data_IF_839599732558
#
_entry.id   IF_839599732558
#
_cell.length_a   1.000
_cell.length_b   1.000
_cell.length_c   1.000
_cell.angle_alpha   90.00
_cell.angle_beta   90.00
_cell.angle_gamma   90.00
#
_symmetry.space_group_name_H-M   'P 1'
#
loop_
_entity.id
_entity.type
_entity.pdbx_description
1 polymer ?
#
# COMPACT_ATOMS: atom_id res chain seq x y z
N UNK A 1 9.86 -12.19 4.00
CA UNK A 1 10.51 -11.98 5.38
C UNK A 1 11.69 -12.60 6.25
N UNK A 2 11.62 -13.49 5.68
CA UNK A 2 13.12 -15.01 6.11
C UNK A 2 14.23 -14.45 6.23
N UNK A 3 14.93 -13.86 4.67
CA UNK A 3 16.13 -13.39 4.43
C UNK A 3 15.92 -11.75 5.02
N UNK A 4 15.13 -11.05 5.48
CA UNK A 4 15.24 -9.87 6.30
C UNK A 4 15.45 -9.95 7.74
N UNK A 5 14.95 -11.26 8.52
CA UNK A 5 15.17 -11.55 9.50
C UNK A 5 16.14 -12.20 10.12
N UNK A 6 16.80 -13.31 8.98
CA UNK A 6 18.23 -13.43 9.56
C UNK A 6 19.14 -12.42 9.36
N UNK A 7 19.13 -11.17 8.25
CA UNK A 7 20.21 -10.80 8.88
C UNK A 7 19.76 -9.17 10.10
N UNK A 8 19.10 -9.08 10.72
CA UNK A 8 18.33 -8.72 11.82
C UNK A 8 18.11 -9.54 12.66
N UNK A 9 18.82 -10.15 13.38
CA UNK A 9 18.08 -11.54 14.24
C UNK A 9 18.26 -10.40 15.98
N UNK A 10 18.90 -9.46 16.45
CA UNK A 10 18.75 -8.53 17.22
C UNK A 10 17.34 -7.60 17.24
N UNK A 11 16.54 -7.37 15.66
CA UNK A 11 15.16 -6.80 15.77
C UNK A 11 15.84 -5.25 15.79
N UNK A 12 16.82 -5.10 15.37
CA UNK A 12 17.19 -3.21 15.75
C UNK A 12 16.23 -2.51 14.54
N UNK A 13 16.60 -3.13 13.64
CA UNK A 13 15.42 -1.92 12.58
C UNK A 13 14.26 -1.96 12.96
N UNK A 14 13.49 -2.58 13.98
CA UNK A 14 12.05 -2.08 14.61
C UNK A 14 12.23 -1.46 15.75
N UNK A 15 13.54 -1.46 16.45
CA UNK A 15 13.60 -0.18 17.25
C UNK A 15 13.75 0.55 16.70
N UNK A 16 14.82 1.06 15.90
CA UNK A 16 15.26 2.01 14.69
C UNK A 16 13.94 2.99 14.45
N UNK A 17 12.98 1.87 13.56
CA UNK A 17 11.45 2.49 13.00
C UNK A 17 10.61 3.04 14.09
N UNK A 18 10.53 1.90 15.74
CA UNK A 18 9.67 2.72 16.72
C UNK A 18 10.10 4.17 17.36
N UNK A 19 11.68 4.68 16.89
CA UNK A 19 12.32 5.80 17.07
C UNK A 19 13.05 5.38 18.63
N UNK A 20 13.04 4.30 19.34
CA UNK A 20 13.67 3.85 20.15
C UNK A 20 15.06 3.92 20.11
N UNK A 21 15.76 3.58 18.89
CA UNK A 21 17.41 3.04 18.74
C UNK A 21 18.03 4.06 17.93
N UNK A 22 18.47 4.66 17.91
CA UNK A 22 18.85 5.49 16.42
C UNK A 22 20.21 5.77 16.29
N UNK A 23 21.19 4.45 16.44
CA UNK A 23 22.02 4.36 15.68
C UNK A 23 22.52 3.53 15.05
N UNK A 24 23.62 3.96 14.30
CA UNK A 24 24.19 4.09 12.98
C UNK A 24 24.27 2.23 12.20
N UNK A 25 23.95 1.30 13.34
CA UNK A 25 23.90 0.27 13.22
C UNK A 25 22.62 -0.45 12.94
N UNK A 26 21.47 0.44 13.86
CA UNK A 26 20.23 0.41 13.89
C UNK A 26 19.74 0.32 12.42
N UNK A 27 19.92 1.83 12.04
CA UNK A 27 19.67 2.26 10.71
C UNK A 27 20.00 1.67 9.55
N UNK A 28 21.38 1.04 9.61
CA UNK A 28 21.79 0.26 8.93
C UNK A 28 20.88 -1.10 8.70
N UNK A 29 20.67 -1.52 9.74
CA UNK A 29 19.73 -2.71 9.91
C UNK A 29 18.50 -2.50 8.95
N UNK A 30 17.51 -1.28 9.48
CA UNK A 30 16.22 -0.83 8.86
C UNK A 30 16.45 -0.67 7.93
N UNK A 31 18.16 -0.22 6.82
CA UNK A 31 18.44 0.32 5.34
C UNK A 31 18.25 -1.06 4.64
N UNK A 32 19.02 -2.58 5.21
CA UNK A 32 19.06 -3.60 4.83
C UNK A 32 17.89 -4.32 4.61
N UNK A 33 16.87 -4.70 5.52
CA UNK A 33 15.94 -4.71 5.99
C UNK A 33 14.55 -4.25 4.53
N UNK A 34 14.77 -2.80 4.42
CA UNK A 34 13.92 -1.97 2.83
C UNK A 34 14.52 -2.14 2.25
N UNK A 35 15.82 -2.50 1.58
CA UNK A 35 15.70 -3.00 0.78
C UNK A 35 15.74 -4.79 0.13
N UNK A 36 15.59 -5.64 1.26
CA UNK A 36 15.03 -6.78 0.95
C UNK A 36 13.14 -6.43 0.76
N UNK A 37 12.83 -5.91 1.13
CA UNK A 37 11.39 -5.50 0.85
C UNK A 37 10.86 -4.91 -0.73
N UNK A 38 11.66 -3.72 -0.50
CA UNK A 38 11.65 -3.60 -2.20
C UNK A 38 12.10 -4.39 -3.66
N UNK A 39 13.11 -5.20 -3.14
CA UNK A 39 12.85 -6.10 -4.29
C UNK A 39 11.33 -7.12 -4.58
N UNK A 40 10.82 -7.57 -3.07
CA UNK A 40 9.36 -8.23 -2.71
C UNK A 40 8.33 -7.11 -3.67
N UNK A 41 8.24 -5.78 -3.37
CA UNK A 41 7.67 -4.72 -4.19
C UNK A 41 7.81 -4.57 -5.63
N UNK A 42 8.73 -5.06 -5.98
CA UNK A 42 9.59 -5.08 -7.91
C UNK A 42 8.88 -5.78 -8.01
N UNK A 43 9.05 -7.24 -7.99
CA UNK A 43 8.29 -8.02 -7.85
C UNK A 43 6.90 -8.27 -8.11
N UNK A 44 6.35 -7.40 -7.33
CA UNK A 44 4.79 -7.54 -7.36
C UNK A 44 4.34 -6.41 -8.24
N UNK A 45 5.37 -5.22 -8.87
CA UNK A 45 4.95 -4.35 -9.53
C UNK A 45 5.05 -5.08 -10.71
N UNK A 46 6.00 -6.07 -11.07
CA UNK A 46 6.06 -6.53 -12.40
C UNK A 46 4.70 -7.49 -12.59
N UNK A 47 4.37 -8.04 -12.07
CA UNK A 47 2.94 -8.75 -11.86
C UNK A 47 1.65 -8.11 -12.29
N UNK A 48 1.52 -7.36 -11.47
CA UNK A 48 0.37 -6.49 -11.71
C UNK A 48 0.87 -5.86 -13.03
N UNK A 49 1.87 -5.24 -13.61
CA UNK A 49 1.97 -4.67 -14.96
C UNK A 49 1.34 -6.11 -15.79
N UNK A 50 2.29 -7.17 -15.75
CA UNK A 50 1.95 -8.19 -16.73
C UNK A 50 0.55 -8.67 -16.63
N UNK A 51 -0.12 -8.80 -15.60
CA UNK A 51 -1.74 -8.63 -15.29
C UNK A 51 -2.28 -7.66 -16.18
N UNK A 52 -1.92 -6.52 -16.26
CA UNK A 52 -3.22 -5.63 -17.11
C UNK A 52 -2.45 -5.66 -18.20
N UNK A 53 -1.59 -6.60 -18.95
CA UNK A 53 -1.25 -6.41 -20.40
C UNK A 53 -2.31 -7.32 -20.90
N UNK A 54 -3.45 -6.65 -21.65
CA UNK A 54 -4.34 -7.55 -22.61
C UNK A 54 -3.58 -8.20 -23.35
N UNK A 55 -4.16 -9.37 -23.63
CA UNK A 55 -3.28 -10.70 -25.49
C UNK A 55 -3.99 -9.52 -26.01
N UNK A 56 -3.37 -8.50 -26.60
CA UNK A 56 -3.67 -7.85 -28.32
C UNK A 56 -4.36 -9.00 -29.19
N UNK A 57 -5.43 -8.98 -29.51
CA UNK A 57 -6.34 -9.39 -30.64
C UNK A 57 -5.36 -9.41 -31.56
N UNK A 58 -4.77 -11.04 -32.37
CA UNK A 58 -3.77 -11.18 -33.00
C UNK A 58 -4.82 -10.35 -34.20
N UNK A 59 -3.92 -9.06 -34.70
CA UNK A 59 -4.81 -8.62 -35.99
C UNK A 59 -4.23 -9.78 -37.41
N UNK A 60 -5.48 -10.11 -37.93
CA UNK A 60 -5.17 -10.42 -38.64
C UNK A 60 -4.09 -10.24 -39.91
N UNK A 61 -3.54 -11.07 -40.34
CA UNK A 61 -2.60 -10.76 -41.50
C UNK A 61 -3.24 -10.19 -42.88
N UNK A 62 -3.68 -9.37 -43.81
CA UNK A 62 -4.18 -9.58 -44.90
C UNK A 62 -4.05 -10.11 -46.00
N UNK A 63 -2.33 -10.75 -45.68
CA UNK A 63 -1.64 -12.05 -46.49
C UNK A 63 -1.43 -12.98 -46.04
N UNK A 64 -1.97 -13.95 -46.79
CA UNK A 64 -1.70 -15.56 -46.58
C UNK A 64 0.15 -15.51 -46.51
N UNK A 65 0.63 -15.58 -45.52
CA UNK A 65 2.03 -15.64 -45.42
C UNK A 65 2.87 -17.34 -45.98
N UNK A 66 4.05 -17.55 -46.33
CA UNK A 66 4.16 -18.86 -46.25
C UNK A 66 4.37 -19.58 -44.84
N UNK A 67 4.08 -21.19 -45.29
CA UNK A 67 3.80 -21.57 -44.13
C UNK A 67 5.49 -22.13 -43.11
N UNK A 68 5.33 -21.17 -41.74
CA UNK A 68 6.82 -21.22 -40.82
C UNK A 68 6.69 -22.81 -40.24
N UNK A 69 7.42 -23.10 -40.58
CA UNK A 69 7.62 -25.05 -39.94
C UNK A 69 7.84 -25.02 -38.52
N UNK A 70 6.82 -25.42 -38.18
CA UNK A 70 6.36 -25.55 -36.38
C UNK A 70 7.98 -26.05 -35.89
N UNK A 71 9.17 -25.51 -35.36
CA UNK A 71 9.82 -25.86 -34.49
C UNK A 71 9.04 -26.02 -32.77
N UNK A 72 9.26 -27.04 -32.82
CA UNK A 72 8.70 -26.70 -30.78
C UNK A 72 9.43 -25.73 -30.27
N UNK A 73 9.45 -24.46 -30.27
CA UNK A 73 10.54 -23.72 -29.44
C UNK A 73 9.67 -24.23 -28.18
N UNK A 74 11.08 -24.99 -27.43
CA UNK A 74 10.80 -24.52 -25.69
C UNK A 74 10.88 -23.70 -25.17
N UNK A 75 10.01 -22.77 -24.16
CA UNK A 75 9.58 -22.58 -23.12
C UNK A 75 10.13 -20.92 -22.88
N UNK A 76 9.14 -20.29 -24.28
CA UNK A 76 9.01 -18.55 -23.89
C UNK A 76 7.76 -18.38 -24.01
N UNK A 77 6.44 -19.35 -23.07
CA UNK A 77 5.76 -18.88 -22.64
C UNK A 77 5.58 -17.60 -21.30
N UNK A 78 5.54 -16.46 -21.78
CA UNK A 78 5.41 -15.64 -20.84
C UNK A 78 4.35 -15.84 -20.04
N UNK A 79 4.20 -15.40 -18.68
CA UNK A 79 3.75 -15.50 -17.65
C UNK A 79 2.02 -15.14 -18.88
N UNK A 80 1.34 -15.78 -18.62
CA UNK A 80 -0.16 -15.54 -18.72
C UNK A 80 -0.98 -14.22 -17.73
N UNK A 81 -1.56 -12.80 -18.43
CA UNK A 81 -2.04 -12.03 -17.91
C UNK A 81 -2.84 -12.49 -16.31
N UNK A 82 -3.47 -13.90 -16.58
CA UNK A 82 -4.27 -14.30 -15.26
C UNK A 82 -3.17 -15.07 -14.56
N UNK A 83 -2.27 -15.55 -14.90
CA UNK A 83 -1.16 -16.26 -14.28
C UNK A 83 -0.64 -14.71 -13.55
N UNK A 84 -0.29 -14.11 -14.13
CA UNK A 84 0.17 -12.83 -13.64
C UNK A 84 -0.46 -12.46 -12.48
N UNK A 85 -1.65 -12.17 -12.66
CA UNK A 85 -2.76 -11.62 -11.26
C UNK A 85 -2.40 -12.67 -10.27
N UNK A 86 -2.97 -13.98 -10.44
CA UNK A 86 -2.77 -14.37 -9.28
C UNK A 86 -1.68 -14.92 -8.26
N UNK A 87 -0.74 -14.64 -9.40
CA UNK A 87 0.58 -14.71 -8.52
C UNK A 87 1.13 -13.34 -7.64
N UNK A 88 0.53 -12.33 -8.16
CA UNK A 88 0.34 -11.35 -7.80
C UNK A 88 -0.45 -11.55 -6.15
N UNK A 89 -1.42 -11.30 -6.39
CA UNK A 89 -1.87 -11.75 -4.91
C UNK A 89 -2.03 -12.76 -3.91
N UNK A 90 -1.19 -13.86 -4.70
CA UNK A 90 -0.44 -14.90 -3.97
C UNK A 90 0.60 -14.19 -3.12
N UNK A 91 1.53 -13.87 -3.75
CA UNK A 91 2.65 -12.84 -3.27
C UNK A 91 2.32 -12.31 -1.78
N UNK A 92 1.31 -11.32 -2.51
CA UNK A 92 0.80 -9.97 -1.48
C UNK A 92 0.00 -10.95 -0.34
N UNK A 93 -0.71 -11.73 -0.39
CA UNK A 93 -1.06 -12.55 0.43
C UNK A 93 0.31 -12.96 1.35
N UNK A 94 1.12 -13.96 0.63
CA UNK A 94 2.10 -14.21 1.35
C UNK A 94 2.94 -13.05 2.43
N UNK A 95 3.13 -12.64 1.87
CA UNK A 95 3.49 -11.10 2.76
C UNK A 95 2.94 -10.92 3.77
N UNK A 96 1.45 -10.40 3.57
CA UNK A 96 0.75 -9.75 4.70
C UNK A 96 0.43 -11.35 5.44
N UNK A 97 0.81 -12.29 5.88
CA UNK A 97 0.99 -13.29 6.93
C UNK A 97 1.93 -13.00 7.48
N UNK A 98 3.13 -12.76 6.74
CA UNK A 98 4.40 -12.34 8.15
C UNK A 98 4.06 -11.81 9.29
N UNK A 99 4.53 -11.63 10.15
CA UNK A 99 4.83 -11.14 11.56
C UNK A 99 5.39 -10.06 11.61
N UNK A 100 5.73 -10.07 10.71
CA UNK A 100 7.05 -8.79 10.51
C UNK A 100 6.58 -7.26 9.77
N UNK A 101 6.35 -6.16 10.92
CA UNK A 101 5.88 -5.05 10.76
C UNK A 101 6.53 -3.99 9.55
N UNK A 102 7.61 -4.33 9.70
CA UNK A 102 8.57 -3.25 8.25
C UNK A 102 7.62 -3.87 7.30
N UNK A 103 7.82 -5.61 7.05
CA UNK A 103 7.24 -5.93 5.85
C UNK A 103 6.29 -5.25 4.99
N UNK A 104 4.81 -5.18 6.06
CA UNK A 104 3.17 -4.76 5.96
C UNK A 104 3.63 -3.18 5.81
N UNK A 105 4.91 -2.57 6.60
CA UNK A 105 4.92 -0.93 5.88
C UNK A 105 5.67 -0.91 4.80
N UNK A 106 6.56 -1.50 4.38
CA UNK A 106 6.89 -1.63 3.04
C UNK A 106 5.99 -2.01 1.93
N UNK A 107 4.55 -3.03 1.96
CA UNK A 107 3.87 -2.76 1.18
C UNK A 107 2.43 -1.61 1.05
N UNK A 108 2.78 -1.50 2.59
CA UNK A 108 1.44 0.17 3.24
C UNK A 108 2.01 0.98 1.62
N UNK A 109 3.31 1.19 2.34
CA UNK A 109 4.27 2.68 1.59
C UNK A 109 4.20 2.56 0.13
N UNK A 110 4.05 0.94 -0.66
CA UNK A 110 3.97 1.11 -2.28
C UNK A 110 2.77 0.91 -2.52
N UNK A 111 1.66 0.45 -1.53
CA UNK A 111 0.20 0.54 -2.43
C UNK A 111 -0.23 2.40 -1.96
N UNK A 112 0.35 2.94 -1.04
CA UNK A 112 0.19 4.13 -1.18
C UNK A 112 0.62 5.22 -2.40
N UNK A 113 2.05 4.34 -2.74
CA UNK A 113 2.67 5.58 -3.66
C UNK A 113 2.38 5.15 -4.95
N UNK A 114 1.29 3.95 -5.42
CA UNK A 114 0.89 3.57 -6.81
C UNK A 114 -0.45 4.20 -6.16
N UNK A 115 -1.15 4.77 -5.74
CA UNK A 115 -2.38 5.66 -5.63
C UNK A 115 -3.80 4.07 -5.62
N UNK A 116 -3.56 2.91 -4.91
CA UNK A 116 -4.18 2.13 -4.56
C UNK A 116 -4.58 1.87 -3.02
N UNK A 117 -5.38 2.78 -2.66
CA UNK A 117 -6.11 3.58 -1.57
C UNK A 117 -6.84 2.24 -1.04
N UNK A 118 -7.86 2.06 -1.98
CA UNK A 118 -8.72 1.10 -1.87
C UNK A 118 -8.53 -0.45 -1.58
N UNK A 119 -7.46 -0.82 -2.55
CA UNK A 119 -7.06 -2.09 -2.00
C UNK A 119 -5.94 -2.42 -0.64
N UNK A 120 -5.30 -0.79 -0.21
CA UNK A 120 -5.00 -0.56 1.33
C UNK A 120 -6.23 -0.97 1.94
N UNK A 121 -7.01 -0.28 1.95
CA UNK A 121 -8.37 -0.74 2.63
C UNK A 121 -9.00 -2.10 2.84
N UNK A 122 -8.60 -2.72 1.92
CA UNK A 122 -8.83 -3.92 2.11
C UNK A 122 -8.29 -4.62 2.92
N UNK A 123 -6.94 -4.35 3.41
CA UNK A 123 -6.19 -5.15 4.08
C UNK A 123 -6.37 -5.19 5.48
N UNK A 124 -6.43 -6.68 5.74
CA UNK A 124 -6.75 -6.87 7.00
C UNK A 124 -5.17 -7.21 7.80
N UNK A 125 -4.55 -6.25 8.24
CA UNK A 125 -3.06 -6.25 8.99
C UNK A 125 -3.33 -5.39 10.33
N UNK A 126 -3.15 -5.98 11.42
CA UNK A 126 -3.02 -5.12 12.69
C UNK A 126 -2.02 -4.16 12.72
N UNK A 127 -0.87 -4.09 11.70
CA UNK A 127 -0.28 -2.60 11.31
C UNK A 127 -0.59 -1.78 10.63
N UNK A 128 -1.96 -1.86 10.34
CA UNK A 128 -2.37 -0.60 9.23
C UNK A 128 -2.82 0.43 9.60
N UNK A 129 -3.49 -0.02 11.41
CA UNK A 129 -3.63 1.25 11.81
C UNK A 129 -2.50 2.25 12.59
N UNK A 130 -1.84 1.24 12.95
CA UNK A 130 -0.60 2.43 13.34
C UNK A 130 0.20 2.84 12.32
N UNK A 131 0.10 2.22 11.19
CA UNK A 131 0.99 2.89 10.01
C UNK A 131 -0.15 4.26 9.62
N UNK A 132 -1.27 3.95 9.38
CA UNK A 132 -1.78 5.23 9.31
C UNK A 132 -1.89 6.30 9.84
N UNK A 133 -1.95 6.28 10.95
CA UNK A 133 -1.37 7.22 12.19
C UNK A 133 -0.52 7.62 12.38
N UNK A 134 0.54 7.16 12.20
CA UNK A 134 2.26 8.01 11.58
C UNK A 134 2.47 8.84 10.38
N UNK A 135 1.83 8.42 9.61
CA UNK A 135 1.65 9.02 7.84
C UNK A 135 0.67 10.46 8.54
N UNK A 136 -0.04 10.53 9.21
CA UNK A 136 -1.35 11.83 9.81
C UNK A 136 -0.04 13.07 10.97
N UNK A 137 1.04 12.18 11.45
CA UNK A 137 1.79 12.98 11.97
C UNK A 137 3.39 13.89 11.52
N UNK A 138 3.23 13.90 10.28
CA UNK A 138 4.64 14.49 9.77
C UNK A 138 4.22 15.87 9.19
N UNK A 139 5.74 16.64 9.60
CA UNK A 139 5.87 17.71 9.43
C UNK A 139 5.31 18.53 8.45
N UNK A 140 4.67 20.20 8.21
CA UNK A 140 3.83 20.39 7.75
C UNK A 140 4.75 22.03 7.14
N UNK A 141 4.76 21.67 5.89
CA UNK A 141 4.50 22.84 5.10
C UNK A 141 3.59 23.08 4.08
N UNK A 142 3.30 24.34 3.62
CA UNK A 142 1.95 24.64 2.43
C UNK A 142 1.65 23.29 1.64
N UNK A 143 2.95 22.76 0.93
CA UNK A 143 2.46 22.22 0.04
C UNK A 143 2.51 20.28 0.73
N UNK A 144 2.11 20.36 1.81
CA UNK A 144 2.47 18.78 2.67
C UNK A 144 0.76 19.05 3.29
N UNK A 145 0.31 20.24 3.52
CA UNK A 145 -1.24 20.64 3.51
C UNK A 145 -2.21 19.43 3.41
N UNK A 146 -1.84 19.60 1.72
CA UNK A 146 -2.96 18.89 1.16
C UNK A 146 -2.75 17.39 1.30
N UNK A 147 -1.52 16.58 1.21
CA UNK A 147 -1.32 15.58 1.29
C UNK A 147 -1.65 15.16 2.72
N UNK A 148 -1.43 15.24 3.76
CA UNK A 148 -2.04 15.68 5.09
C UNK A 148 -3.39 15.35 5.38
N UNK A 149 -4.55 15.85 4.76
CA UNK A 149 -5.59 15.60 3.98
C UNK A 149 -6.13 14.54 3.87
N UNK A 150 -5.57 14.09 2.45
CA UNK A 150 -5.78 12.82 2.20
C UNK A 150 -5.35 11.82 3.09
N UNK A 151 -4.30 11.98 3.74
CA UNK A 151 -3.82 10.76 4.60
C UNK A 151 -5.02 10.43 5.81
N UNK A 152 -5.25 11.81 6.41
CA UNK A 152 -6.44 11.90 7.38
C UNK A 152 -7.63 10.96 6.73
N UNK A 153 -8.13 11.49 5.60
CA UNK A 153 -8.68 10.89 4.66
C UNK A 153 -8.50 9.26 4.48
N UNK A 154 -7.60 8.81 4.32
CA UNK A 154 -7.27 7.21 4.30
C UNK A 154 -7.72 6.87 5.38
N UNK A 155 -7.41 7.70 5.97
CA UNK A 155 -7.38 6.82 8.16
C UNK A 155 -8.70 6.35 8.54
N UNK A 156 -9.79 7.54 8.46
CA UNK A 156 -11.57 7.30 8.55
C UNK A 156 -11.76 6.47 7.79
N UNK A 157 -11.74 6.57 6.44
CA UNK A 157 -12.20 5.42 5.76
C UNK A 157 -11.93 3.83 6.08
N UNK A 158 -10.58 3.97 6.59
CA UNK A 158 -10.03 2.50 7.30
C UNK A 158 -10.95 2.13 8.56
N UNK A 159 -11.15 3.05 9.35
CA UNK A 159 -12.50 3.14 10.50
C UNK A 159 -13.23 3.42 10.08
N UNK A 160 -14.28 3.53 9.04
CA UNK A 160 -15.23 2.96 9.17
C UNK A 160 -16.02 1.57 8.06
N UNK A 161 -14.54 1.37 7.37
CA UNK A 161 -14.12 0.20 7.06
C UNK A 161 -13.90 -1.37 7.73
N UNK A 162 -13.31 -0.87 8.89
CA UNK A 162 -13.41 -1.51 10.30
C UNK A 162 -14.42 -1.73 11.17
N UNK A 163 -15.33 -0.95 11.06
CA UNK A 163 -16.67 -1.04 11.86
C UNK A 163 -16.05 0.33 13.40
N UNK A 164 -15.18 0.73 13.38
CA UNK A 164 -14.51 1.39 14.16
C UNK A 164 -15.44 3.05 13.95
N UNK A 165 -16.93 3.37 14.26
CA UNK A 165 -17.36 4.43 13.82
C UNK A 165 -17.07 5.35 14.64
N UNK A 166 -17.17 5.60 16.44
CA UNK A 166 -16.72 6.52 17.08
C UNK A 166 -14.82 7.16 16.52
N UNK A 167 -13.93 6.17 16.21
CA UNK A 167 -12.93 6.53 15.52
C UNK A 167 -12.65 7.12 14.39
N UNK A 168 -13.44 7.12 13.90
CA UNK A 168 -14.12 7.59 12.17
C UNK A 168 -14.40 8.88 12.15
N UNK A 169 -15.50 9.66 13.35
CA UNK A 169 -16.10 10.32 13.80
C UNK A 169 -15.19 11.15 14.30
N UNK A 170 -14.39 10.71 15.15
CA UNK A 170 -12.80 11.76 15.92
C UNK A 170 -12.33 12.18 14.92
N UNK A 171 -11.78 11.11 13.68
CA UNK A 171 -10.83 12.10 12.37
C UNK A 171 -11.69 12.75 12.12
N UNK A 172 -12.85 13.14 11.29
CA UNK A 172 -13.33 13.99 10.80
C UNK A 172 -13.65 15.06 11.50
N UNK A 173 -14.61 14.69 12.92
CA UNK A 173 -14.26 16.05 13.84
C UNK A 173 -12.75 17.00 13.77
N UNK A 174 -12.00 16.55 13.66
CA UNK A 174 -10.36 17.06 13.83
C UNK A 174 -10.10 17.60 12.46
N UNK A 175 -10.42 16.53 11.18
CA UNK A 175 -10.43 17.29 9.99
C UNK A 175 -11.27 18.60 9.90
N UNK A 176 -12.58 18.69 10.26
CA UNK A 176 -12.84 19.60 9.97
C UNK A 176 -13.07 21.47 11.13
N UNK A 177 -11.95 20.96 11.96
CA UNK A 177 -11.25 21.85 12.99
C UNK A 177 -10.23 22.38 12.80
N UNK A 178 -9.73 21.21 11.92
CA UNK A 178 -8.19 21.68 11.17
C UNK A 178 -8.18 23.33 10.69
N UNK A 179 -6.86 23.94 10.94
CA UNK A 179 -6.77 25.27 10.74
C UNK A 179 -6.23 25.24 9.34
N UNK A 180 -6.00 24.83 8.37
CA UNK A 180 -5.71 24.06 7.16
C UNK A 180 -6.53 25.12 5.96
N UNK A 181 -6.11 26.04 5.14
CA UNK A 181 -6.10 26.52 4.07
C UNK A 181 -6.45 25.42 2.71
N UNK A 182 -5.95 24.29 2.99
CA UNK A 182 -6.37 23.15 1.87
C UNK A 182 -7.76 22.74 1.92
N UNK A 183 -8.90 23.20 3.53
CA UNK A 183 -10.00 22.12 3.30
C UNK A 183 -10.96 23.43 3.33
N UNK A 184 -11.67 23.41 2.67
CA UNK A 184 -12.88 24.65 2.22
C UNK A 184 -13.99 24.57 2.86
N UNK A 185 -14.38 25.82 3.48
CA UNK A 185 -16.14 25.65 4.40
C UNK A 185 -17.03 24.26 3.87
N UNK A 186 -17.37 24.11 2.49
CA UNK A 186 -18.43 23.35 2.03
C UNK A 186 -17.60 21.71 2.52
N UNK A 187 -15.89 21.25 2.83
CA UNK A 187 -15.99 20.25 2.42
C UNK A 187 -15.65 20.31 4.29
N UNK A 188 -15.25 20.99 5.47
CA UNK A 188 -15.86 21.12 6.54
C UNK A 188 -17.16 20.56 6.83
N UNK A 189 -18.31 21.31 6.18
CA UNK A 189 -19.57 20.74 6.22
C UNK A 189 -19.80 19.26 6.27
N UNK A 190 -19.38 18.52 5.14
CA UNK A 190 -19.62 17.21 4.52
C UNK A 190 -18.19 16.37 5.68
N UNK A 191 -17.43 16.57 6.63
CA UNK A 191 -16.46 15.77 7.50
C UNK A 191 -17.85 16.05 8.81
N UNK A 192 -18.01 17.41 9.00
CA UNK A 192 -18.85 17.02 10.02
C UNK A 192 -20.34 16.45 9.93
N UNK A 193 -20.82 16.43 8.66
CA UNK A 193 -22.13 15.52 8.42
C UNK A 193 -21.74 14.05 8.18
N UNK A 194 -20.58 13.81 8.00
CA UNK A 194 -20.44 12.27 8.15
C UNK A 194 -19.92 11.64 9.30
N UNK A 195 -19.16 12.60 10.56
CA UNK A 195 -18.85 12.60 11.58
C UNK A 195 -19.89 12.23 12.53
N UNK A 196 -21.09 12.97 12.18
CA UNK A 196 -22.56 13.19 12.61
C UNK A 196 -23.33 11.61 12.49
N UNK A 197 -22.88 11.07 11.06
CA UNK A 197 -23.61 9.38 10.40
C UNK A 197 -22.90 8.69 11.01
N UNK A 198 -21.56 8.66 11.61
CA UNK A 198 -20.43 7.57 11.84
C UNK A 198 -21.07 7.48 13.44
N UNK A 199 -20.99 8.86 14.19
CA UNK A 199 -21.17 8.62 15.44
C UNK A 199 -22.70 8.10 15.87
N UNK A 200 -23.54 8.02 14.83
CA UNK A 200 -25.09 7.73 15.34
C UNK A 200 -24.83 5.89 14.70
N UNK A 201 -23.86 5.36 13.79
CA UNK A 201 -23.91 4.24 13.47
C UNK A 201 -22.82 3.38 14.70
N UNK A 202 -22.67 3.60 16.11
CA UNK A 202 -21.51 3.30 16.74
C UNK A 202 -22.68 2.53 17.99
#
# INVERSE_FOLDING_TARGET
CVVAEKLDPQHRAQQCYSGQQEDPAAVEALLARKNCYQQMCLVLQKLYTAAACHPQSPSVPKSPGPMVQTTPQGYEEGLSPLEAQRLADETLSLALQSDDELCHVAIFDWLTDNKWDDKLLEIQSSHLENYLKRQTVGQVGQQQQTDLVAKYDLLWKFYEKSGQFIAAARVLSRLADAHSTAISLPMRIEYLSRAIVCARAA
#
